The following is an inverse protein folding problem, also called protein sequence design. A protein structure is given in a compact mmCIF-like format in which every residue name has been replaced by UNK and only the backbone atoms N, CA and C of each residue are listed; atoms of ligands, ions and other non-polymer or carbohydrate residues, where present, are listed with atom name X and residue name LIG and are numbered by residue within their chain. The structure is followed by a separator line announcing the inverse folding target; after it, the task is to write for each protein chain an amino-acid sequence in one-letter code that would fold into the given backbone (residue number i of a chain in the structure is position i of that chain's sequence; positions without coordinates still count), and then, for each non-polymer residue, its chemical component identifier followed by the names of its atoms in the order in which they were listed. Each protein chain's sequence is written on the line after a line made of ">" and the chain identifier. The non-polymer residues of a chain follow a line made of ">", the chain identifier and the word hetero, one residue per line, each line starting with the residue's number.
data_IF_478679619807
#
_entry.id   IF_478679619807
#
_cell.length_a   1.000
_cell.length_b   1.000
_cell.length_c   1.000
_cell.angle_alpha   90.00
_cell.angle_beta   90.00
_cell.angle_gamma   90.00
#
_symmetry.space_group_name_H-M   'P 1'
#
loop_
_entity.id
_entity.type
_entity.pdbx_description
1 polymer ?
#
# COMPACT_ATOMS: atom_id res chain seq x y z
N UNK A 1 -5.03 10.31 13.60
CA UNK A 1 -4.79 10.67 12.70
C UNK A 1 -5.74 9.09 12.04
N UNK A 2 -5.90 9.37 10.47
CA UNK A 2 -6.68 8.64 9.56
C UNK A 2 -5.57 7.36 8.33
N UNK A 3 -6.09 6.55 8.37
CA UNK A 3 -5.06 5.69 7.32
C UNK A 3 -6.54 5.22 6.63
N UNK A 4 -6.61 5.92 5.69
CA UNK A 4 -8.00 5.73 4.16
C UNK A 4 -9.15 5.58 5.27
N UNK A 5 -9.92 4.76 5.82
CA UNK A 5 -11.36 4.92 6.18
C UNK A 5 -10.95 4.74 7.76
N UNK A 6 -9.79 4.09 7.96
CA UNK A 6 -9.78 3.72 9.58
C UNK A 6 -8.95 4.86 10.54
N UNK A 7 -9.38 4.92 11.81
CA UNK A 7 -8.53 5.48 12.74
C UNK A 7 -7.17 4.70 12.63
N UNK A 8 -5.73 5.15 13.48
CA UNK A 8 -4.79 4.31 13.78
C UNK A 8 -4.56 3.61 14.00
N UNK A 9 -5.63 3.07 15.43
CA UNK A 9 -6.00 1.99 16.09
C UNK A 9 -6.22 0.74 15.37
N UNK A 10 -7.82 1.26 14.59
CA UNK A 10 -8.31 0.25 13.97
C UNK A 10 -7.54 -0.12 12.65
N UNK A 11 -6.94 0.38 12.36
CA UNK A 11 -5.77 0.13 11.63
C UNK A 11 -4.85 -0.66 11.63
N UNK A 12 -4.39 -0.55 13.17
CA UNK A 12 -3.15 -1.04 14.00
C UNK A 12 -3.76 -3.13 14.30
N UNK A 13 -5.06 -3.13 14.36
CA UNK A 13 -5.95 -3.92 15.14
C UNK A 13 -5.36 -5.17 13.35
N UNK A 14 -6.08 -4.58 12.78
CA UNK A 14 -6.66 -4.49 11.27
C UNK A 14 -4.37 -5.58 10.75
N UNK A 15 -4.26 -5.02 11.21
CA UNK A 15 -2.77 -5.14 10.47
C UNK A 15 -2.31 -6.69 10.97
N UNK A 16 -2.65 -6.61 12.36
CA UNK A 16 -2.04 -7.56 13.56
C UNK A 16 -3.21 -9.03 13.15
N UNK A 17 -4.21 -8.67 12.83
CA UNK A 17 -5.31 -9.57 12.87
C UNK A 17 -4.96 -10.18 11.50
N UNK A 18 -4.78 -9.60 10.01
CA UNK A 18 -4.29 -9.94 9.20
C UNK A 18 -2.81 -10.40 8.40
N UNK A 19 -2.21 -9.66 9.15
CA UNK A 19 -0.87 -10.38 9.14
C UNK A 19 0.03 -11.29 10.30
N UNK A 20 -0.49 -11.28 11.42
CA UNK A 20 -0.35 -11.91 12.71
C UNK A 20 0.57 -10.94 13.62
N UNK A 21 1.34 -10.44 13.15
CA UNK A 21 2.14 -9.12 13.72
C UNK A 21 1.76 -7.50 13.15
N UNK A 22 2.55 -7.07 14.25
CA UNK A 22 2.85 -5.04 13.73
C UNK A 22 3.89 -4.97 12.70
N UNK A 23 4.18 -5.13 11.84
CA UNK A 23 5.41 -5.35 10.83
C UNK A 23 5.42 -3.87 10.56
N UNK A 24 6.67 -3.56 10.87
CA UNK A 24 7.19 -1.91 10.62
C UNK A 24 6.77 -1.69 9.08
N UNK A 25 7.02 -2.73 8.00
CA UNK A 25 6.81 -2.67 6.78
C UNK A 25 5.18 -2.51 6.23
N UNK A 26 4.65 -2.73 6.87
CA UNK A 26 3.02 -3.30 6.71
C UNK A 26 2.50 -1.84 7.02
N UNK A 27 2.61 -1.22 8.75
CA UNK A 27 2.80 0.25 9.32
C UNK A 27 3.11 1.13 8.20
N UNK A 28 4.41 1.57 7.65
CA UNK A 28 4.64 2.32 6.79
C UNK A 28 3.97 2.00 4.97
N UNK A 29 3.65 0.68 4.73
CA UNK A 29 2.30 0.50 3.89
C UNK A 29 1.22 0.99 4.06
N UNK A 30 1.03 1.00 5.17
CA UNK A 30 -0.83 1.72 4.92
C UNK A 30 -0.47 3.23 4.79
N UNK A 31 0.50 3.88 5.26
CA UNK A 31 0.73 5.41 4.83
C UNK A 31 1.12 5.82 2.78
N UNK A 32 1.50 4.37 2.54
CA UNK A 32 1.69 4.57 1.36
C UNK A 32 0.52 4.28 0.59
N UNK A 33 -0.06 3.36 1.06
CA UNK A 33 -1.50 3.13 -0.15
C UNK A 33 -2.59 4.48 0.62
N UNK A 34 -2.32 4.79 1.74
CA UNK A 34 -3.38 5.89 2.05
C UNK A 34 -2.94 7.27 0.99
N UNK A 35 -2.00 7.53 0.81
CA UNK A 35 -1.28 8.52 -0.23
C UNK A 35 -1.71 8.30 -1.33
N UNK A 36 -1.54 7.04 -1.93
CA UNK A 36 -1.38 6.55 -3.39
C UNK A 36 -3.13 7.00 -3.78
N UNK A 37 -4.01 6.50 -2.77
CA UNK A 37 -5.51 6.94 -3.08
C UNK A 37 -5.75 8.58 -2.61
N UNK A 38 -5.57 8.90 -2.33
CA UNK A 38 -5.34 10.62 -2.19
C UNK A 38 -5.10 11.27 -3.80
N UNK A 39 -4.06 10.45 -4.52
CA UNK A 39 -3.34 10.90 -6.18
C UNK A 39 -4.01 9.86 -6.43
N UNK A 40 -4.90 8.97 -6.68
CA UNK A 40 -5.15 8.07 -7.96
C UNK A 40 -6.00 8.54 -8.65
N UNK A 41 -5.76 8.70 -10.13
CA UNK A 41 -6.52 9.41 -10.63
C UNK A 41 -8.35 8.97 -10.82
N UNK A 42 -9.01 9.86 -11.19
CA UNK A 42 -10.35 9.61 -11.63
C UNK A 42 -10.76 8.43 -12.64
N UNK A 43 -11.54 7.42 -11.61
CA UNK A 43 -11.76 5.88 -12.21
C UNK A 43 -12.83 5.68 -11.48
N UNK A 44 -13.55 4.80 -12.83
CA UNK A 44 -14.42 3.60 -12.03
C UNK A 44 -13.77 2.43 -11.32
N UNK A 45 -13.25 2.00 -11.39
CA UNK A 45 -12.00 0.86 -11.10
C UNK A 45 -10.65 1.05 -11.44
N UNK A 46 -9.65 0.43 -10.26
CA UNK A 46 -8.36 0.96 -10.47
C UNK A 46 -7.65 -0.64 -9.82
N UNK A 47 -6.40 -0.86 -10.03
CA UNK A 47 -5.86 -2.36 -9.82
C UNK A 47 -4.56 -1.53 -9.19
N UNK A 48 -3.50 -2.34 -8.52
CA UNK A 48 -2.50 -2.58 -7.58
C UNK A 48 -1.19 -3.11 -8.32
N UNK A 49 0.23 -2.31 -8.27
CA UNK A 49 1.26 -3.25 -8.12
C UNK A 49 1.76 -2.77 -6.90
N UNK A 50 2.62 -4.43 -6.07
CA UNK A 50 3.34 -4.12 -5.20
C UNK A 50 4.63 -4.52 -5.75
N UNK A 51 5.89 -4.18 -5.70
CA UNK A 51 7.37 -4.25 -6.20
C UNK A 51 8.15 -4.80 -5.21
N UNK A 52 7.22 -5.51 -4.30
CA UNK A 52 7.74 -6.21 -3.20
C UNK A 52 7.12 -7.51 -2.91
N UNK A 53 7.47 -8.83 -2.28
CA UNK A 53 6.70 -9.62 -1.47
C UNK A 53 6.78 -9.10 -0.35
N UNK A 54 7.01 -8.44 0.36
CA UNK A 54 7.40 -8.34 1.51
C UNK A 54 6.53 -7.52 2.25
N UNK A 55 5.51 -7.29 3.41
CA UNK A 55 4.42 -6.62 3.90
C UNK A 55 3.70 -6.14 3.04
N UNK A 56 4.09 -5.08 1.86
CA UNK A 56 3.30 -4.28 1.46
C UNK A 56 2.28 -4.52 0.67
N UNK A 57 1.97 -5.73 0.44
CA UNK A 57 0.88 -6.44 -0.36
C UNK A 57 -0.27 -6.56 0.85
N UNK A 58 -0.10 -6.60 2.36
CA UNK A 58 -1.06 -6.76 2.60
C UNK A 58 -1.74 -5.65 2.92
N UNK A 59 -0.66 -4.31 2.77
CA UNK A 59 -1.24 -3.07 3.69
C UNK A 59 -2.36 -2.80 1.86
N UNK A 60 -2.23 -2.92 1.21
CA UNK A 60 -3.56 -3.02 -0.11
C UNK A 60 -4.41 -3.82 -0.10
N UNK A 61 -4.38 -5.53 0.22
CA UNK A 61 -5.62 -6.15 0.91
C UNK A 61 -6.35 -5.43 2.15
N UNK A 62 -5.42 -5.19 2.48
CA UNK A 62 -6.43 -4.26 3.89
C UNK A 62 -7.15 -3.05 3.46
N UNK A 63 -6.71 -2.37 3.01
CA UNK A 63 -7.56 -0.70 2.37
C UNK A 63 -7.67 -0.41 1.13
N UNK A 64 -7.69 -2.25 0.25
CA UNK A 64 -8.22 -1.29 -1.11
C UNK A 64 -9.20 -2.74 -1.36
N UNK A 65 -9.96 -3.09 -2.63
CA UNK A 65 -10.63 -3.50 -3.00
C UNK A 65 -9.55 -4.74 -3.83
N UNK A 66 -8.56 -4.10 -3.82
CA UNK A 66 -7.38 -5.18 -4.70
C UNK A 66 -6.64 -6.00 -4.01
N UNK A 67 -6.82 -7.60 -4.55
CA UNK A 67 -6.54 -8.40 -3.43
C UNK A 67 -6.29 -9.45 -4.44
N UNK A 68 -4.84 -10.39 -4.06
CA UNK A 68 -4.22 -11.24 -5.08
C UNK A 68 -5.71 -11.99 -5.67
N UNK A 69 -6.78 -12.66 -4.87
CA UNK A 69 -7.99 -13.66 -4.88
C UNK A 69 -8.43 -13.07 -6.34
N UNK A 70 -8.65 -11.97 -6.25
CA UNK A 70 -9.69 -11.48 -7.00
C UNK A 70 -8.71 -11.23 -8.50
N UNK A 71 -7.28 -11.16 -8.44
CA UNK A 71 -7.00 -10.59 -9.47
C UNK A 71 -6.28 -9.44 -9.69
N UNK A 72 -6.67 -8.12 -8.77
CA UNK A 72 -6.69 -6.86 -8.77
C UNK A 72 -5.33 -6.47 -8.06
N UNK A 73 -4.75 -7.26 -7.30
CA UNK A 73 -3.43 -6.70 -7.12
C UNK A 73 -2.61 -7.84 -7.44
N UNK A 74 -1.12 -7.59 -8.36
CA UNK A 74 -0.25 -7.97 -8.76
C UNK A 74 0.89 -7.60 -8.07
N UNK A 75 2.36 -8.89 -7.56
CA UNK A 75 3.34 -9.05 -7.06
C UNK A 75 4.33 -8.92 -8.14
N UNK A 76 5.28 -7.96 -8.34
CA UNK A 76 6.35 -7.87 -8.66
C UNK A 76 7.66 -7.82 -8.11
N UNK A 77 8.33 -8.77 -7.98
CA UNK A 77 9.69 -9.22 -6.71
C UNK A 77 10.86 -8.38 -7.23
N UNK A 78 10.64 -7.24 -7.51
CA UNK A 78 11.72 -6.28 -8.05
C UNK A 78 12.51 -5.74 -6.50
N UNK A 79 12.43 -5.75 -5.19
CA UNK A 79 12.90 -6.00 -4.18
C UNK A 79 12.90 -4.48 -3.99
N UNK A 80 11.99 -3.55 -4.58
CA UNK A 80 11.67 -1.87 -3.94
C UNK A 80 10.48 -1.90 -3.10
N UNK A 81 10.30 -1.56 -1.98
CA UNK A 81 9.70 -0.76 -1.29
C UNK A 81 8.45 -0.05 -1.90
N UNK A 82 7.79 0.07 -2.51
CA UNK A 82 7.13 0.47 -3.80
C UNK A 82 5.71 -0.21 -3.66
N UNK A 83 4.16 0.74 -4.28
CA UNK A 83 3.07 0.39 -4.51
C UNK A 83 2.89 1.27 -5.67
N UNK A 84 1.86 0.79 -6.48
CA UNK A 84 1.28 1.66 -7.47
C UNK A 84 0.03 1.55 -7.67
N UNK A 85 -0.54 1.88 -7.90
CA UNK A 85 -2.41 2.28 -8.14
C UNK A 85 -2.61 3.14 -9.47
N UNK A 86 -3.48 2.39 -9.92
CA UNK A 86 -3.56 2.55 -11.26
C UNK A 86 -4.71 2.61 -11.99
N UNK A 87 -5.74 3.64 -12.72
CA UNK A 87 -6.72 3.35 -13.45
C UNK A 87 -6.80 2.11 -14.22
N UNK A 88 -7.77 1.06 -14.79
CA UNK A 88 -7.69 -0.10 -15.06
C UNK A 88 -7.61 0.08 -16.76
N UNK A 89 -8.12 0.99 -17.20
CA UNK A 89 -8.12 0.87 -18.85
C UNK A 89 -7.36 1.72 -19.52
N UNK A 90 -7.00 2.69 -19.36
CA UNK A 90 -6.22 4.05 -19.63
C UNK A 90 -4.55 3.37 -18.38
N UNK A 91 -4.58 3.25 -17.48
CA UNK A 91 -3.24 2.79 -16.81
C UNK A 91 -2.62 3.69 -15.99
N UNK A 92 -3.13 4.86 -16.55
CA UNK A 92 -2.78 6.29 -15.38
C UNK A 92 -3.29 6.09 -14.08
N UNK A 93 -1.66 6.44 -13.72
CA UNK A 93 -1.68 5.98 -11.56
C UNK A 93 -0.64 6.83 -11.21
N UNK A 94 -0.21 6.39 -9.58
CA UNK A 94 0.38 6.79 -9.07
C UNK A 94 0.97 5.76 -8.49
N UNK A 95 2.91 6.26 -8.56
CA UNK A 95 3.67 5.33 -7.77
C UNK A 95 4.27 5.50 -6.27
N UNK A 96 4.03 5.29 -4.95
CA UNK A 96 4.34 5.46 -3.74
C UNK A 96 5.80 5.23 -3.41
N UNK A 97 6.88 5.07 -3.01
CA UNK A 97 7.82 4.72 -2.60
C UNK A 97 8.55 5.23 -1.48
N UNK A 98 9.50 4.70 -0.67
CA UNK A 98 9.67 5.21 0.65
C UNK A 98 11.35 5.95 -0.39
N UNK A 99 11.20 6.95 0.38
CA UNK A 99 12.48 8.22 -0.15
C UNK A 99 13.62 8.11 0.50
N UNK A 100 15.08 7.11 0.38
CA UNK A 100 16.02 6.96 1.19
C UNK A 100 16.64 8.30 1.88
N UNK A 101 16.44 9.82 1.22
CA UNK A 101 17.38 10.45 1.76
C UNK A 101 16.13 11.22 2.72
N UNK A 102 14.67 11.32 2.99
CA UNK A 102 14.40 11.28 4.20
C UNK A 102 14.58 10.72 5.39
N UNK A 103 14.81 9.57 4.79
CA UNK A 103 14.80 8.49 6.22
C UNK A 103 16.78 8.86 6.95
N UNK A 104 17.03 10.01 6.52
CA UNK A 104 18.27 10.76 7.02
C UNK A 104 18.35 11.02 8.25
N UNK A 105 16.67 11.47 8.28
CA UNK A 105 16.12 12.46 9.72
C UNK A 105 15.49 11.03 10.54
N UNK A 106 15.78 9.88 10.04
CA UNK A 106 15.37 8.66 11.36
C UNK A 106 16.43 7.35 11.21
N UNK A 107 17.28 7.90 12.10
CA UNK A 107 18.58 6.80 11.99
C UNK A 107 17.53 5.40 13.25
N UNK A 108 18.63 4.75 12.83
CA UNK A 108 17.85 3.63 13.81
C UNK A 108 18.32 3.45 14.56
#
# INVERSE_FOLDING_TARGET
>A
MNICTYSYEEYLHLVKSFHGALAPGLLIGGFMVDLAMKYLPDGEFFDAICETPVCLPDAVQILTPCTIGNGWLSVAPFGKFAVTLYEKYAGAGVRVYLDTKKLDAWPA
#
